data_IF_347767020490
#
_entry.id   IF_347767020490
#
_cell.length_a   1.000
_cell.length_b   1.000
_cell.length_c   1.000
_cell.angle_alpha   90.00
_cell.angle_beta   90.00
_cell.angle_gamma   90.00
#
_symmetry.space_group_name_H-M   'P 1'
#
loop_
_entity.id
_entity.type
_entity.pdbx_description
1 polymer ?
#
# COMPACT_ATOMS: atom_id res chain seq x y z
N UNK A 1 -1.05 -16.97 -20.74
CA UNK A 1 0.05 -16.93 -19.63
C UNK A 1 -0.41 -15.70 -18.59
N UNK A 2 -0.35 -15.81 -17.91
CA UNK A 2 -0.43 -14.69 -16.70
C UNK A 2 0.83 -14.16 -16.23
N UNK A 3 1.51 -13.08 -17.05
CA UNK A 3 2.58 -12.37 -17.17
C UNK A 3 3.00 -11.83 -15.33
N UNK A 4 4.18 -11.90 -15.06
CA UNK A 4 4.67 -11.78 -13.78
C UNK A 4 4.61 -10.27 -13.31
N UNK A 5 4.08 -9.92 -12.27
CA UNK A 5 3.98 -8.74 -11.18
C UNK A 5 5.65 -8.10 -11.66
N UNK A 6 5.77 -6.92 -12.52
CA UNK A 6 7.29 -6.11 -12.72
C UNK A 6 7.42 -5.50 -11.62
N UNK A 7 6.77 -4.17 -10.95
CA UNK A 7 6.79 -3.69 -9.33
C UNK A 7 5.62 -3.90 -9.00
N UNK A 8 6.15 -3.34 -7.35
CA UNK A 8 4.78 -3.45 -6.84
C UNK A 8 5.52 -2.44 -6.13
N UNK A 9 4.51 -0.92 -5.73
CA UNK A 9 4.79 -0.08 -5.60
C UNK A 9 4.34 0.44 -4.05
N UNK A 10 5.08 0.59 -3.42
CA UNK A 10 4.81 0.58 -1.57
C UNK A 10 4.27 1.97 -1.29
N UNK A 11 2.62 2.43 -0.89
CA UNK A 11 2.25 3.34 -0.41
C UNK A 11 2.19 3.62 1.01
N UNK A 12 3.20 4.19 1.45
CA UNK A 12 2.78 4.12 3.18
C UNK A 12 2.11 5.44 3.34
N UNK A 13 1.41 5.34 4.56
CA UNK A 13 0.01 6.40 4.58
C UNK A 13 0.16 7.64 4.52
N UNK A 14 1.45 8.39 4.51
CA UNK A 14 1.84 9.25 4.90
C UNK A 14 2.23 9.96 3.70
N UNK A 15 2.77 9.06 2.38
CA UNK A 15 2.71 9.33 0.90
C UNK A 15 1.64 9.23 0.21
N UNK A 16 0.61 9.32 0.11
CA UNK A 16 -0.73 9.78 -0.39
C UNK A 16 -1.01 10.31 -1.47
N UNK A 17 0.54 10.56 -2.20
CA UNK A 17 0.28 11.64 -3.55
C UNK A 17 0.13 11.11 -5.04
N UNK A 18 -0.32 11.30 -6.02
CA UNK A 18 -0.82 10.55 -7.40
C UNK A 18 0.66 11.00 -8.22
N UNK A 19 1.51 12.15 -7.52
CA UNK A 19 2.45 12.49 -8.52
C UNK A 19 3.95 12.20 -8.02
N UNK A 20 4.00 11.33 -7.03
CA UNK A 20 5.10 10.53 -5.80
C UNK A 20 6.01 10.19 -6.96
N UNK A 21 6.79 10.24 -6.93
CA UNK A 21 8.50 9.38 -7.77
C UNK A 21 8.10 7.82 -7.95
N UNK A 22 7.74 7.44 -7.07
CA UNK A 22 7.64 5.81 -7.13
C UNK A 22 6.35 5.22 -8.46
N UNK A 23 5.54 6.55 -9.06
CA UNK A 23 4.88 6.12 -9.88
C UNK A 23 5.61 6.69 -11.25
N UNK A 24 7.01 7.11 -11.12
CA UNK A 24 7.35 7.18 -12.56
C UNK A 24 7.86 5.94 -13.39
N UNK A 25 7.28 6.02 -14.77
CA UNK A 25 7.12 4.98 -15.63
C UNK A 25 5.96 3.42 -15.12
N UNK A 26 5.46 3.80 -13.97
CA UNK A 26 4.34 2.97 -13.94
C UNK A 26 3.91 2.38 -15.07
N UNK A 27 3.52 1.23 -15.13
CA UNK A 27 2.71 0.09 -16.22
C UNK A 27 1.52 -0.22 -15.90
N UNK A 28 0.59 -0.17 -15.68
CA UNK A 28 -0.99 -0.58 -15.10
C UNK A 28 -1.51 -2.06 -15.79
N UNK A 29 -0.44 -2.99 -16.51
CA UNK A 29 -0.48 -4.03 -16.87
C UNK A 29 0.40 -4.72 -16.34
N UNK A 30 1.53 -4.08 -15.84
CA UNK A 30 2.45 -5.07 -14.87
C UNK A 30 2.96 -5.03 -13.73
N UNK A 31 2.04 -3.36 -13.16
CA UNK A 31 2.75 -3.61 -12.12
C UNK A 31 1.00 -2.86 -11.11
N UNK A 32 1.65 -2.79 -9.62
CA UNK A 32 0.29 -2.80 -8.72
C UNK A 32 1.26 -2.36 -7.90
N UNK A 33 -0.05 -1.11 -6.61
CA UNK A 33 -0.20 -0.37 -5.54
C UNK A 33 0.20 -1.69 -4.57
N UNK A 34 0.81 -0.98 -3.17
CA UNK A 34 0.87 -1.97 -2.35
C UNK A 34 0.01 -0.72 -1.10
N UNK A 35 -0.72 -1.19 -0.42
CA UNK A 35 -1.08 -0.05 1.04
C UNK A 35 -1.33 -1.34 1.88
N UNK A 36 -1.45 -1.21 3.48
CA UNK A 36 -1.56 -1.65 4.36
C UNK A 36 -2.00 -0.79 5.77
N UNK A 37 -3.48 -1.26 6.04
CA UNK A 37 -3.34 -0.50 7.42
C UNK A 37 -2.85 -1.62 8.57
N UNK A 38 -1.75 -0.99 9.77
CA UNK A 38 -1.67 -1.70 10.85
C UNK A 38 -1.54 -1.10 11.68
N UNK A 39 -1.51 -2.19 12.87
CA UNK A 39 -1.86 -1.73 14.15
C UNK A 39 -0.50 -0.85 15.08
N UNK A 40 0.86 -1.45 14.53
CA UNK A 40 2.21 -1.25 15.10
C UNK A 40 2.15 0.32 15.04
N UNK A 41 1.81 0.92 13.64
CA UNK A 41 2.20 2.35 13.15
C UNK A 41 2.05 3.27 14.13
N UNK A 42 0.38 3.36 14.64
CA UNK A 42 -0.38 3.81 15.54
C UNK A 42 0.33 3.63 17.17
N UNK A 43 1.00 2.59 17.17
CA UNK A 43 1.22 2.26 18.72
C UNK A 43 2.68 3.10 18.61
N UNK A 44 3.66 3.21 17.92
CA UNK A 44 5.02 3.54 17.52
C UNK A 44 5.06 5.16 18.21
N UNK A 45 3.59 5.77 17.87
CA UNK A 45 4.00 7.28 18.11
C UNK A 45 2.43 7.49 18.48
N UNK A 46 2.08 7.57 19.70
CA UNK A 46 0.59 7.96 19.98
C UNK A 46 -0.11 8.87 19.65
N UNK A 47 -1.17 8.55 19.04
CA UNK A 47 -1.90 9.35 18.06
C UNK A 47 -3.26 9.12 18.66
N UNK A 48 -3.95 10.40 18.20
CA UNK A 48 -5.00 10.48 19.09
C UNK A 48 -6.25 9.84 17.87
N UNK A 49 -7.31 9.53 18.19
CA UNK A 49 -8.32 8.47 17.48
C UNK A 49 -8.62 9.95 16.26
N UNK A 50 -9.04 11.19 16.59
CA UNK A 50 -8.87 11.43 15.37
C UNK A 50 -8.30 11.54 14.08
N UNK A 51 -6.96 11.43 14.60
CA UNK A 51 -5.44 11.42 13.68
C UNK A 51 -5.67 10.03 12.99
N UNK A 52 -5.96 8.60 13.74
CA UNK A 52 -6.01 7.80 13.02
C UNK A 52 -7.18 7.60 12.28
N UNK A 53 -8.70 8.44 12.10
CA UNK A 53 -9.62 8.03 11.79
C UNK A 53 -9.09 8.75 9.94
N UNK A 54 -8.77 10.13 10.26
CA UNK A 54 -8.15 10.98 9.06
C UNK A 54 -7.50 10.09 8.07
N UNK A 55 -6.15 9.33 8.56
CA UNK A 55 -5.23 8.38 7.95
C UNK A 55 -5.52 7.49 7.28
N UNK A 56 -6.38 6.70 8.24
CA UNK A 56 -7.20 5.44 7.66
C UNK A 56 -7.79 5.63 6.54
N UNK A 57 -8.74 6.91 7.07
CA UNK A 57 -9.72 7.38 5.42
C UNK A 57 -8.98 7.81 4.86
N UNK A 58 -7.78 8.48 4.63
CA UNK A 58 -7.26 9.30 3.56
C UNK A 58 -6.49 7.79 2.71
N UNK A 59 -6.00 6.58 3.53
CA UNK A 59 -5.47 5.51 2.55
C UNK A 59 -6.65 5.14 2.05
N UNK A 60 -8.16 4.59 2.81
CA UNK A 60 -8.94 4.01 1.86
C UNK A 60 -9.32 5.10 0.58
N UNK A 61 -9.52 6.07 0.98
CA UNK A 61 -9.98 7.15 -0.50
C UNK A 61 -8.50 7.35 -1.31
N UNK A 62 -7.27 6.71 -1.14
CA UNK A 62 -6.08 7.23 -2.39
C UNK A 62 -6.24 5.59 -2.77
N UNK A 63 -6.72 4.77 -2.28
CA UNK A 63 -6.94 2.91 -2.69
C UNK A 63 -7.91 3.43 -3.55
N UNK A 64 -9.14 4.15 -3.73
CA UNK A 64 -10.17 4.01 -4.64
C UNK A 64 -9.72 4.87 -5.73
N UNK A 65 -9.47 6.15 -5.32
CA UNK A 65 -8.96 6.83 -6.43
C UNK A 65 -8.00 6.18 -7.29
N UNK A 66 -7.11 5.13 -6.82
CA UNK A 66 -6.44 4.08 -7.62
C UNK A 66 -6.62 3.33 -8.26
N UNK A 67 -7.52 2.73 -7.74
CA UNK A 67 -8.44 1.46 -8.63
C UNK A 67 -9.37 2.55 -9.45
N UNK A 68 -10.35 3.64 -9.35
CA UNK A 68 -10.88 4.40 -10.39
C UNK A 68 -10.38 4.85 -11.63
N UNK A 69 -9.12 4.86 -11.22
CA UNK A 69 -8.42 5.54 -12.64
C UNK A 69 -7.40 4.03 -13.49
N UNK A 70 -8.26 2.90 -12.54
CA UNK A 70 -7.89 1.54 -13.71
C UNK A 70 -6.38 0.98 -13.50
N UNK A 71 -6.13 0.86 -12.54
CA UNK A 71 -4.56 0.60 -11.63
C UNK A 71 -4.98 -0.82 -10.58
N UNK A 72 -4.23 -1.90 -10.45
CA UNK A 72 -4.51 -2.75 -9.85
C UNK A 72 -3.53 -2.31 -8.23
N UNK A 73 -4.79 -2.26 -7.19
CA UNK A 73 -4.14 -1.74 -5.80
C UNK A 73 -4.89 -3.47 -4.96
N UNK A 74 -3.58 -3.71 -4.18
CA UNK A 74 -3.29 -4.32 -2.94
C UNK A 74 -3.31 -3.90 -1.53
N UNK A 75 -4.61 -3.83 -1.20
CA UNK A 75 -4.92 -3.34 0.13
C UNK A 75 -5.52 -4.07 1.04
N UNK A 76 -4.49 -3.91 2.15
CA UNK A 76 -4.81 -4.71 3.46
C UNK A 76 -5.23 -3.74 4.45
N UNK A 77 -6.60 -4.14 5.01
CA UNK A 77 -7.11 -3.01 6.03
C UNK A 77 -6.88 -3.99 7.74
N UNK A 78 -7.46 -2.83 8.30
CA UNK A 78 -6.66 -3.15 9.84
C UNK A 78 -7.77 -4.46 10.42
N UNK A 79 -8.64 -4.31 10.01
CA UNK A 79 -9.99 -5.48 10.85
C UNK A 79 -9.30 -6.45 9.77
N UNK A 80 -8.63 -6.98 8.67
CA UNK A 80 -8.57 -8.16 8.10
C UNK A 80 -7.95 -9.27 9.20
N UNK A 81 -9.03 -10.25 8.99
CA UNK A 81 -8.64 -11.20 10.34
C UNK A 81 -7.18 -11.90 9.94
N UNK A 82 -6.27 -11.76 8.89
CA UNK A 82 -5.16 -12.14 8.58
C UNK A 82 -4.08 -11.39 8.56
N UNK A 83 -4.56 -10.01 8.89
CA UNK A 83 -3.48 -8.70 8.92
C UNK A 83 -1.90 -9.70 9.83
N UNK A 84 -1.50 -9.07 9.28
CA UNK A 84 0.08 -9.60 10.55
C UNK A 84 0.29 -8.41 11.62
N UNK A 85 -0.24 -7.42 11.49
CA UNK A 85 0.01 -6.32 12.40
C UNK A 85 1.01 -5.24 12.43
N UNK A 86 2.00 -5.80 11.55
CA UNK A 86 3.38 -5.39 11.23
C UNK A 86 2.98 -4.74 9.39
N UNK A 87 3.75 -3.39 9.19
CA UNK A 87 4.04 -3.06 7.98
C UNK A 87 5.10 -4.12 7.08
N UNK A 88 6.12 -4.31 7.77
CA UNK A 88 7.24 -5.99 7.43
C UNK A 88 6.62 -7.09 6.84
N UNK A 89 5.55 -7.79 8.02
CA UNK A 89 4.64 -8.83 8.14
C UNK A 89 4.07 -8.60 6.75
N UNK A 90 3.11 -7.46 6.70
CA UNK A 90 2.23 -6.95 5.58
C UNK A 90 3.14 -7.07 4.22
N UNK A 91 3.89 -6.71 4.27
CA UNK A 91 5.22 -6.85 3.30
C UNK A 91 5.60 -7.76 2.26
N UNK A 92 5.75 -8.65 3.69
CA UNK A 92 6.77 -10.11 3.43
C UNK A 92 5.35 -10.69 2.78
N UNK A 93 4.24 -11.39 3.20
CA UNK A 93 3.14 -11.79 2.45
C UNK A 93 2.88 -11.33 1.46
N UNK A 94 2.79 -10.34 1.16
CA UNK A 94 2.43 -9.49 -0.50
C UNK A 94 3.41 -10.34 -1.41
N UNK A 95 4.76 -9.63 -0.97
CA UNK A 95 5.92 -10.14 -1.79
C UNK A 95 5.67 -11.50 -1.87
N UNK A 96 5.45 -12.88 -0.59
CA UNK A 96 5.79 -13.73 -1.51
C UNK A 96 4.07 -14.40 -1.79
N UNK A 97 3.34 -13.53 -1.95
CA UNK A 97 1.98 -13.64 -2.69
C UNK A 97 1.76 -13.53 -4.05
N UNK A 98 2.56 -12.44 -4.16
CA UNK A 98 2.59 -11.76 -5.94
C UNK A 98 3.68 -11.70 -6.64
N UNK A 99 5.18 -12.39 -5.82
CA UNK A 99 6.17 -12.23 -6.62
C UNK A 99 6.88 -11.68 -7.25
N UNK A 100 7.06 -9.81 -6.62
CA UNK A 100 6.83 -8.81 -7.66
C UNK A 100 8.46 -9.13 -7.96
N UNK A 101 8.71 -8.31 -9.42
CA UNK A 101 10.35 -8.27 -10.04
C UNK A 101 11.12 -7.50 -8.56
N UNK A 102 10.63 -6.16 -8.64
CA UNK A 102 11.16 -5.09 -7.59
C UNK A 102 9.72 -4.37 -6.91
N UNK A 103 10.48 -3.81 -5.66
CA UNK A 103 9.87 -3.29 -4.85
C UNK A 103 10.11 -2.01 -5.05
N UNK A 104 9.30 -0.91 -5.52
CA UNK A 104 9.50 0.82 -5.41
C UNK A 104 8.65 1.33 -4.22
N UNK A 105 9.53 2.74 -3.76
CA UNK A 105 8.94 3.09 -2.34
C UNK A 105 9.26 4.48 -2.78
N UNK A 106 8.78 5.85 -2.60
CA UNK A 106 9.43 7.06 -2.41
C UNK A 106 9.99 7.32 -0.97
N UNK A 107 11.21 7.63 -1.02
CA UNK A 107 11.80 7.99 0.11
C UNK A 107 11.09 8.93 1.65
N UNK A 108 10.99 7.70 2.69
CA UNK A 108 10.45 8.44 3.68
C UNK A 108 10.73 10.05 4.04
#
# INVERSE_FOLDING_TARGET
MSRPLRHLVVVLGDQLNADASAFDGFDPARDAIWLAEVAEESEHVWSSQPRIAVFLASMRHFRDARRAEGKTVHYTELDDPKNAGTLAGELARAVKKFKPSRLIMTEP
#
